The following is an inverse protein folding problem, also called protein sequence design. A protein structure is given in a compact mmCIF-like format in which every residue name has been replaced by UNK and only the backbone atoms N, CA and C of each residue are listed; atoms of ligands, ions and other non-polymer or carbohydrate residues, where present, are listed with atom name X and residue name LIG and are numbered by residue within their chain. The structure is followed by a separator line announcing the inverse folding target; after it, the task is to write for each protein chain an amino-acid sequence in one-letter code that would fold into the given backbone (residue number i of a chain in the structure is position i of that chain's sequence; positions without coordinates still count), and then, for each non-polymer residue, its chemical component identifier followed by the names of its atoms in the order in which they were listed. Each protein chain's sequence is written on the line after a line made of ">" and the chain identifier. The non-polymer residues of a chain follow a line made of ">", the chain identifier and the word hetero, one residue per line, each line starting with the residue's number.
data_IF_512593354579
#
_entry.id   IF_512593354579
#
_cell.length_a   1.000
_cell.length_b   1.000
_cell.length_c   1.000
_cell.angle_alpha   90.00
_cell.angle_beta   90.00
_cell.angle_gamma   90.00
#
_symmetry.space_group_name_H-M   'P 1'
#
loop_
_entity.id
_entity.type
_entity.pdbx_description
1 polymer ?
#
# COMPACT_ATOMS: atom_id res chain seq x y z
N UNK A 1 11.43 9.85 11.63
CA UNK A 1 12.69 9.93 10.75
C UNK A 1 13.14 9.72 8.85
N UNK A 2 12.26 7.90 8.91
CA UNK A 2 12.14 7.42 7.84
C UNK A 2 10.70 7.71 6.90
N UNK A 3 9.82 7.65 7.37
CA UNK A 3 8.65 8.34 6.72
C UNK A 3 8.92 9.62 5.91
N UNK A 4 9.87 10.74 7.25
CA UNK A 4 9.89 12.27 6.51
C UNK A 4 10.69 11.83 5.43
N UNK A 5 11.78 11.10 5.08
CA UNK A 5 12.47 11.09 4.07
C UNK A 5 12.04 10.40 2.83
N UNK A 6 11.06 9.32 3.03
CA UNK A 6 9.75 8.60 1.86
C UNK A 6 9.46 10.18 1.70
N UNK A 7 8.55 10.62 2.24
CA UNK A 7 7.98 11.59 1.85
C UNK A 7 8.45 13.34 1.10
N UNK A 8 9.56 12.95 1.11
CA UNK A 8 10.76 14.05 0.67
C UNK A 8 10.83 13.65 -0.60
N UNK A 9 11.63 12.14 -0.85
CA UNK A 9 12.02 11.89 -2.13
C UNK A 9 10.70 11.30 -3.33
N UNK A 10 9.62 11.19 -2.66
CA UNK A 10 8.43 11.16 -3.53
C UNK A 10 7.88 12.50 -4.19
N UNK A 11 7.75 13.60 -2.76
CA UNK A 11 7.91 15.21 -3.33
C UNK A 11 8.98 15.67 -4.57
N UNK A 12 9.79 15.34 -4.80
CA UNK A 12 10.91 15.58 -5.32
C UNK A 12 10.86 15.12 -6.80
N UNK A 13 10.27 13.99 -6.82
CA UNK A 13 10.31 12.67 -7.91
C UNK A 13 9.11 13.53 -8.63
N UNK A 14 8.00 13.71 -7.92
CA UNK A 14 6.42 14.11 -8.70
C UNK A 14 6.66 15.48 -9.20
N UNK A 15 7.51 16.40 -8.61
CA UNK A 15 7.85 17.66 -9.14
C UNK A 15 8.50 17.53 -10.29
N UNK A 16 9.32 16.65 -10.52
CA UNK A 16 10.06 16.58 -12.02
C UNK A 16 9.61 15.82 -12.93
N UNK A 17 8.18 14.90 -12.79
CA UNK A 17 7.63 14.19 -13.45
C UNK A 17 6.06 14.42 -13.98
N UNK A 18 6.13 15.75 -13.61
CA UNK A 18 4.92 16.28 -13.28
C UNK A 18 4.14 15.46 -13.18
N UNK A 19 3.66 14.75 -12.95
CA UNK A 19 2.53 13.55 -12.37
C UNK A 19 1.86 13.32 -10.83
N UNK A 20 1.00 13.60 -10.82
CA UNK A 20 -0.09 13.40 -9.51
C UNK A 20 0.54 11.87 -8.88
N UNK A 21 0.62 11.56 -7.98
CA UNK A 21 1.06 9.97 -7.59
C UNK A 21 -0.66 9.92 -7.29
N UNK A 22 -0.30 8.69 -7.31
CA UNK A 22 -1.68 7.58 -6.84
C UNK A 22 -1.06 6.66 -5.88
N UNK A 23 -1.59 6.89 -4.74
CA UNK A 23 -0.76 6.13 -3.41
C UNK A 23 -1.98 4.97 -3.37
N UNK A 24 -1.26 3.95 -3.13
CA UNK A 24 -2.25 2.71 -2.65
C UNK A 24 -1.32 2.26 -1.13
N UNK A 25 -2.35 2.56 -0.23
CA UNK A 25 -1.91 1.74 0.63
C UNK A 25 -2.67 0.28 0.83
N UNK A 26 -1.87 -0.29 1.19
CA UNK A 26 -1.91 -2.08 1.29
C UNK A 26 -1.73 -2.32 2.70
N UNK A 27 -3.05 -2.85 3.36
CA UNK A 27 -3.53 -2.81 4.31
C UNK A 27 -3.29 -4.54 4.37
N UNK A 28 -3.14 -5.41 5.75
CA UNK A 28 -3.45 -6.75 6.31
C UNK A 28 -4.81 -6.68 6.39
N UNK A 29 -5.63 -7.88 6.43
CA UNK A 29 -6.04 -8.73 6.63
C UNK A 29 -6.46 -8.44 8.05
N UNK A 30 -7.92 -8.21 9.03
CA UNK A 30 -7.79 -7.84 10.25
C UNK A 30 -8.36 -9.01 10.57
N UNK A 31 -8.69 -10.64 9.80
CA UNK A 31 -8.51 -11.53 10.35
C UNK A 31 -6.88 -12.28 10.67
N UNK A 32 -6.84 -12.61 12.04
CA UNK A 32 -5.62 -13.21 11.85
C UNK A 32 -4.79 -14.48 11.42
N UNK A 33 -5.98 -15.43 11.13
CA UNK A 33 -5.54 -16.46 10.31
C UNK A 33 -5.06 -16.16 8.77
N UNK A 34 -5.99 -15.23 8.32
CA UNK A 34 -5.77 -15.17 6.93
C UNK A 34 -4.64 -14.10 6.94
N UNK A 35 -4.29 -13.39 7.54
CA UNK A 35 -3.10 -12.67 7.99
C UNK A 35 -1.61 -13.49 7.90
N UNK A 36 -1.87 -14.41 9.32
CA UNK A 36 -0.71 -15.51 9.08
C UNK A 36 -0.58 -16.40 7.86
N UNK A 37 -1.91 -16.89 7.07
CA UNK A 37 -1.79 -17.49 5.83
C UNK A 37 -1.02 -16.26 4.56
N UNK A 38 -1.39 -14.82 4.79
CA UNK A 38 -0.82 -14.13 3.69
C UNK A 38 0.67 -14.02 3.74
N UNK A 39 1.11 -14.01 5.17
CA UNK A 39 2.61 -13.63 5.37
C UNK A 39 3.29 -15.08 5.35
N UNK A 40 2.89 -16.29 5.36
CA UNK A 40 3.50 -17.76 5.05
C UNK A 40 4.09 -17.94 3.71
N UNK A 41 2.56 -17.46 2.50
CA UNK A 41 2.65 -17.38 1.21
C UNK A 41 3.56 -16.09 0.97
N UNK A 42 3.87 -15.31 1.80
CA UNK A 42 4.77 -14.07 1.16
C UNK A 42 6.52 -14.46 1.06
N UNK A 43 6.83 -15.21 2.05
CA UNK A 43 7.65 -15.86 2.64
C UNK A 43 8.12 -17.12 2.35
N UNK A 44 7.36 -17.76 1.39
CA UNK A 44 7.71 -19.09 0.83
C UNK A 44 9.62 -19.21 1.01
N UNK A 45 9.86 -20.40 2.20
CA UNK A 45 11.19 -20.94 2.45
C UNK A 45 12.15 -20.00 3.68
N UNK A 46 11.42 -19.04 4.09
CA UNK A 46 12.07 -18.85 5.69
C UNK A 46 10.97 -19.24 6.88
N UNK A 47 11.67 -20.05 7.11
CA UNK A 47 11.11 -20.68 8.76
C UNK A 47 10.46 -19.13 9.77
N UNK A 48 11.44 -18.05 9.82
CA UNK A 48 10.74 -16.59 10.26
C UNK A 48 9.60 -16.41 9.73
N UNK A 49 9.49 -16.46 8.97
CA UNK A 49 7.74 -16.09 8.16
C UNK A 49 6.79 -17.00 8.80
N UNK A 50 6.73 -17.96 8.93
CA UNK A 50 5.62 -19.36 9.34
C UNK A 50 5.10 -19.23 10.39
N UNK A 51 5.60 -18.29 11.90
CA UNK A 51 5.47 -18.69 13.18
C UNK A 51 5.89 -16.96 13.79
N UNK A 52 4.86 -16.10 13.66
CA UNK A 52 5.03 -14.58 14.14
C UNK A 52 4.29 -15.20 15.10
N UNK A 53 3.87 -14.80 16.84
CA UNK A 53 3.46 -14.77 17.31
C UNK A 53 2.32 -13.85 17.30
N UNK A 54 1.23 -13.89 18.36
CA UNK A 54 -0.25 -13.36 18.21
C UNK A 54 -0.11 -11.73 18.40
N UNK A 55 0.64 -11.38 19.45
CA UNK A 55 0.92 -9.82 19.57
C UNK A 55 1.34 -9.56 18.55
N UNK A 56 2.45 -10.07 17.69
CA UNK A 56 3.06 -9.06 16.76
C UNK A 56 1.91 -9.23 15.35
N UNK A 57 1.37 -10.24 15.34
CA UNK A 57 0.37 -10.34 14.40
C UNK A 57 -0.68 -8.90 15.11
N UNK A 58 -1.25 -9.09 16.13
CA UNK A 58 -1.89 -8.14 16.53
C UNK A 58 -1.21 -6.40 16.30
N UNK A 59 0.00 -6.33 16.69
CA UNK A 59 0.57 -5.47 16.32
C UNK A 59 0.76 -4.43 15.04
N UNK A 60 0.76 -5.54 14.21
CA UNK A 60 0.82 -4.81 12.30
C UNK A 60 -0.60 -4.60 12.58
N UNK A 61 -1.62 -5.18 12.68
CA UNK A 61 -3.40 -5.15 12.51
C UNK A 61 -3.36 -3.68 13.29
N UNK A 62 -2.78 -3.52 14.43
CA UNK A 62 -3.12 -1.97 15.09
C UNK A 62 -2.41 -0.55 14.48
N UNK A 63 -1.26 -0.90 13.92
CA UNK A 63 -0.18 -0.19 13.29
C UNK A 63 -0.60 0.04 11.97
N UNK A 64 -1.78 -0.96 11.27
CA UNK A 64 -2.03 -0.59 9.69
C UNK A 64 -3.34 0.50 10.27
N UNK A 65 -3.90 0.11 11.26
CA UNK A 65 -5.35 0.78 11.89
C UNK A 65 -4.72 2.73 11.94
N UNK A 66 -3.67 2.76 13.18
CA UNK A 66 -2.94 3.94 13.52
C UNK A 66 -2.69 4.66 12.07
N UNK A 67 -2.12 3.85 10.70
CA UNK A 67 -1.56 4.71 9.79
C UNK A 67 -3.09 4.99 8.84
N UNK A 68 -4.21 4.17 8.59
CA UNK A 68 -5.33 4.50 8.15
C UNK A 68 -5.83 5.56 8.82
N UNK A 69 -5.77 6.11 9.85
CA UNK A 69 -6.74 6.98 10.61
C UNK A 69 -6.11 8.13 10.50
N UNK A 70 -4.46 8.02 10.76
CA UNK A 70 -3.59 9.49 10.43
C UNK A 70 -3.05 9.77 8.78
N UNK A 71 -3.41 8.59 7.74
CA UNK A 71 -2.52 9.52 6.69
C UNK A 71 -3.93 8.63 5.56
N UNK A 72 -4.95 7.87 5.74
CA UNK A 72 -6.19 7.79 5.10
C UNK A 72 -6.49 8.89 3.84
N UNK A 73 -6.41 9.73 4.50
CA UNK A 73 -6.80 11.09 3.34
C UNK A 73 -5.84 11.35 2.11
N UNK A 74 -4.71 10.35 2.51
CA UNK A 74 -3.59 10.45 1.30
C UNK A 74 -3.71 9.73 0.53
N UNK A 75 -4.08 8.51 0.74
CA UNK A 75 -4.21 7.27 0.33
C UNK A 75 -5.77 7.86 -0.72
N UNK A 76 -4.94 7.11 -2.21
CA UNK A 76 -6.35 7.08 -3.59
C UNK A 76 -7.15 5.57 -3.70
N UNK A 77 -6.39 4.76 -3.22
CA UNK A 77 -7.32 3.14 -2.71
C UNK A 77 -6.38 2.53 -1.57
N UNK A 78 -7.11 1.89 -0.37
CA UNK A 78 -7.00 0.83 0.11
C UNK A 78 -7.55 -0.47 0.08
N UNK A 79 -5.74 -1.26 -0.26
CA UNK A 79 -6.12 -2.69 -0.95
C UNK A 79 -5.61 -3.68 -0.10
N UNK A 80 -7.00 -4.42 0.52
CA UNK A 80 -6.71 -5.15 1.77
C UNK A 80 -6.46 -6.96 1.00
N UNK A 81 -5.31 -7.57 1.53
CA UNK A 81 -4.52 -8.34 0.86
C UNK A 81 -4.84 -9.56 1.94
N UNK A 82 -6.35 -9.93 1.09
CA UNK A 82 -6.62 -11.37 1.82
C UNK A 82 -6.08 -12.61 1.09
N UNK A 83 -5.67 -12.46 0.04
CA UNK A 83 -4.52 -13.50 -0.75
C UNK A 83 -3.61 -12.36 -2.30
N UNK A 84 -2.39 -13.07 -2.18
CA UNK A 84 -1.88 -12.24 -3.11
C UNK A 84 -1.85 -12.29 -4.50
N UNK A 85 -2.51 -13.00 -4.99
CA UNK A 85 -2.70 -13.58 -6.51
C UNK A 85 -4.02 -12.22 -7.00
N UNK A 86 -4.90 -12.15 -5.92
CA UNK A 86 -6.35 -11.71 -6.07
C UNK A 86 -5.36 -9.54 -6.21
N UNK A 87 -5.09 -9.75 -4.89
CA UNK A 87 -4.13 -8.24 -4.98
C UNK A 87 -3.75 -8.07 -5.23
N UNK A 88 -3.06 -8.71 -6.07
CA UNK A 88 -2.02 -8.58 -7.72
C UNK A 88 -3.06 -8.12 -9.09
N UNK A 89 -3.55 -9.09 -8.93
CA UNK A 89 -4.89 -8.59 -10.21
C UNK A 89 -5.53 -7.43 -10.14
N UNK A 90 -6.19 -7.61 -8.53
CA UNK A 90 -6.55 -5.45 -8.39
C UNK A 90 -5.44 -4.79 -8.88
N UNK A 91 -4.83 -4.85 -8.27
CA UNK A 91 -3.28 -3.37 -8.82
C UNK A 91 -3.33 -3.49 -10.05
N UNK A 92 -3.23 -4.52 -10.94
CA UNK A 92 -3.13 -4.55 -12.34
C UNK A 92 -4.37 -3.76 -13.01
N UNK A 93 -5.62 -3.65 -12.45
CA UNK A 93 -6.95 -3.55 -13.27
C UNK A 93 -7.03 -1.73 -12.54
N UNK A 94 -6.28 -1.28 -11.88
CA UNK A 94 -6.63 -0.13 -11.01
C UNK A 94 -5.34 0.75 -11.63
N UNK A 95 -3.79 -0.45 -12.14
CA UNK A 95 -3.38 0.37 -13.35
C UNK A 95 -3.60 0.36 -14.40
N UNK A 96 -4.69 -0.19 -15.11
CA UNK A 96 -4.94 -0.27 -16.79
C UNK A 96 -5.91 0.91 -16.55
N UNK A 97 -6.95 1.04 -15.70
CA UNK A 97 -7.98 2.05 -15.52
C UNK A 97 -7.21 3.40 -15.68
N UNK A 98 -5.66 3.60 -14.59
CA UNK A 98 -5.51 5.09 -14.57
C UNK A 98 -4.49 5.35 -15.59
N UNK A 99 -3.83 4.53 -16.98
CA UNK A 99 -3.50 4.84 -18.03
C UNK A 99 -4.45 5.15 -19.39
N UNK A 100 -5.96 4.78 -18.86
CA UNK A 100 -7.11 5.14 -20.25
C UNK A 100 -7.54 6.09 -19.58
N UNK A 101 -7.83 6.72 -18.45
CA UNK A 101 -8.94 7.84 -17.69
C UNK A 101 -8.04 8.68 -18.07
N UNK A 102 -8.82 10.13 -18.19
CA UNK A 102 -7.96 11.48 -18.23
C UNK A 102 -7.90 11.75 -16.88
N UNK A 103 -6.55 12.22 -16.12
CA UNK A 103 -6.79 12.70 -15.07
C UNK A 103 -6.01 14.14 -15.07
N UNK A 104 -6.31 15.02 -14.10
CA UNK A 104 -7.27 16.35 -13.82
C UNK A 104 -5.41 16.43 -13.33
N UNK A 105 -4.48 17.74 -13.81
CA UNK A 105 -3.43 18.22 -13.24
C UNK A 105 -3.86 19.57 -14.12
N UNK A 106 -3.61 20.02 -12.68
CA UNK A 106 -3.26 21.43 -12.22
C UNK A 106 -2.34 22.18 -13.71
N UNK A 107 -3.20 22.97 -14.25
CA UNK A 107 -2.62 23.77 -15.69
C UNK A 107 -1.23 24.43 -15.57
N UNK A 108 -0.75 24.44 -14.10
CA UNK A 108 0.44 25.10 -13.39
C UNK A 108 1.72 23.88 -14.08
N UNK A 109 1.01 22.94 -14.29
CA UNK A 109 1.94 21.47 -14.48
C UNK A 109 2.06 21.23 -16.35
N UNK A 110 1.10 21.64 -17.20
CA UNK A 110 0.89 22.31 -18.30
C UNK A 110 1.59 23.32 -18.61
N UNK A 111 2.82 23.28 -19.67
CA UNK A 111 3.98 24.25 -20.05
C UNK A 111 3.69 24.28 -21.81
#
# INVERSE_FOLDING_TARGET
>A
MLLYQITLNLQDFTSRAKLKPYIVFVAPPTNIETLKRVIASTYRGQEEGNNLPLNELQAIIDEARDIEVRFGHHFDKVLVVNDIESAYQELLREINSLEREPQWIPSIWIK
#
